data_IF_635288099442
#
_entry.id   IF_635288099442
#
_cell.length_a   1.000
_cell.length_b   1.000
_cell.length_c   1.000
_cell.angle_alpha   90.00
_cell.angle_beta   90.00
_cell.angle_gamma   90.00
#
_symmetry.space_group_name_H-M   'P 1'
#
loop_
_entity.id
_entity.type
_entity.pdbx_description
1 polymer ?
#
# COMPACT_ATOMS: atom_id res chain seq x y z
N UNK A 1 13.24 -0.88 -46.78
CA UNK A 1 12.44 -0.26 -45.99
C UNK A 1 11.74 -0.84 -45.19
N UNK A 2 11.81 -0.60 -43.95
CA UNK A 2 10.63 -0.97 -42.71
C UNK A 2 9.53 -0.46 -42.39
N UNK A 3 8.70 -1.18 -42.35
CA UNK A 3 7.72 -0.53 -41.75
C UNK A 3 6.84 -1.40 -40.01
N UNK A 4 6.26 -0.39 -39.20
CA UNK A 4 5.67 -0.74 -38.07
C UNK A 4 4.64 -2.03 -38.91
N UNK A 5 4.41 -3.29 -38.23
CA UNK A 5 3.24 -4.02 -38.79
C UNK A 5 2.58 -4.54 -37.32
N UNK A 6 2.16 -3.91 -36.64
CA UNK A 6 2.18 -3.88 -34.85
C UNK A 6 2.85 -2.84 -34.34
N UNK A 7 1.80 -2.16 -33.18
CA UNK A 7 2.13 -1.23 -32.25
C UNK A 7 2.24 -1.89 -31.49
N UNK A 8 3.14 -1.64 -30.32
CA UNK A 8 3.01 -1.90 -29.08
C UNK A 8 1.77 -1.32 -28.37
N UNK A 9 1.34 -2.58 -27.43
CA UNK A 9 0.32 -2.54 -26.88
C UNK A 9 0.51 -1.67 -25.84
N UNK A 10 -0.27 -1.36 -25.20
CA UNK A 10 -0.21 -0.03 -23.77
C UNK A 10 -0.17 -1.08 -22.60
N UNK A 11 1.03 -0.50 -21.62
CA UNK A 11 0.71 -1.29 -20.34
C UNK A 11 2.79 -1.68 -20.27
N UNK A 12 3.21 -1.26 -21.36
CA UNK A 12 5.21 -0.95 -21.43
C UNK A 12 5.89 -1.76 -21.39
N UNK A 13 5.65 -3.41 -21.67
CA UNK A 13 5.99 -4.52 -21.60
C UNK A 13 5.93 -5.27 -22.89
N UNK A 14 5.38 -4.36 -24.09
CA UNK A 14 5.42 -4.56 -25.25
C UNK A 14 6.15 -4.17 -26.50
N UNK A 15 7.17 -4.58 -27.69
CA UNK A 15 7.45 -3.85 -28.12
C UNK A 15 7.05 -3.57 -29.51
N UNK A 16 6.87 -3.20 -29.96
CA UNK A 16 6.35 -2.97 -31.72
C UNK A 16 7.40 -3.42 -32.91
N UNK A 17 6.64 -4.49 -33.64
CA UNK A 17 7.33 -5.27 -34.57
C UNK A 17 7.42 -4.99 -35.87
N UNK A 18 8.30 -4.60 -36.16
CA UNK A 18 8.83 -3.93 -37.59
C UNK A 18 8.75 -5.31 -38.94
N UNK A 19 7.79 -5.21 -40.00
CA UNK A 19 8.51 -6.25 -40.95
C UNK A 19 9.82 -5.57 -42.04
N UNK A 20 11.08 -6.47 -42.22
CA UNK A 20 12.04 -5.92 -43.44
C UNK A 20 11.78 -6.62 -44.41
N UNK A 21 10.88 -5.51 -45.44
CA UNK A 21 11.01 -6.19 -46.64
C UNK A 21 9.53 -5.81 -46.94
N UNK A 22 8.89 -6.35 -48.52
CA UNK A 22 7.65 -6.61 -48.55
C UNK A 22 6.54 -7.62 -48.07
N UNK A 23 6.97 -8.81 -47.26
CA UNK A 23 5.98 -9.76 -46.39
C UNK A 23 5.23 -9.49 -46.01
N UNK A 24 4.18 -9.96 -46.15
CA UNK A 24 2.89 -9.40 -45.50
C UNK A 24 2.00 -9.57 -43.89
N UNK A 25 3.27 -10.81 -43.60
CA UNK A 25 3.13 -11.06 -42.12
C UNK A 25 4.23 -10.13 -41.27
N UNK A 26 3.87 -9.57 -40.15
CA UNK A 26 4.62 -9.63 -39.01
C UNK A 26 5.52 -10.73 -38.18
N UNK A 27 6.64 -10.15 -37.82
CA UNK A 27 6.87 -11.16 -36.87
C UNK A 27 6.52 -11.59 -35.94
N UNK A 28 6.70 -12.43 -35.04
CA UNK A 28 5.85 -13.26 -33.55
C UNK A 28 5.97 -11.97 -32.63
N UNK A 29 4.87 -11.65 -31.98
CA UNK A 29 4.68 -10.09 -30.84
C UNK A 29 5.91 -10.59 -30.24
N UNK A 30 6.54 -9.82 -29.57
CA UNK A 30 8.10 -9.62 -28.72
C UNK A 30 7.87 -9.39 -27.94
N UNK A 31 8.06 -9.61 -26.20
CA UNK A 31 7.79 -8.57 -25.30
C UNK A 31 9.24 -8.42 -24.47
N UNK A 32 8.90 -7.25 -23.89
CA UNK A 32 9.90 -7.31 -23.15
C UNK A 32 10.80 -8.05 -22.29
N UNK A 33 12.08 -8.32 -22.10
CA UNK A 33 12.22 -9.09 -20.90
C UNK A 33 11.80 -9.24 -19.56
N UNK A 34 11.96 -10.73 -18.93
CA UNK A 34 11.71 -10.44 -17.10
C UNK A 34 12.70 -9.31 -16.70
N UNK A 35 13.86 -9.26 -17.28
CA UNK A 35 14.73 -7.88 -16.46
C UNK A 35 14.13 -6.35 -16.80
N UNK A 36 13.28 -6.33 -17.54
CA UNK A 36 13.12 -5.27 -18.34
C UNK A 36 11.91 -4.34 -17.19
N UNK A 37 12.71 -3.48 -15.91
CA UNK A 37 11.84 -2.82 -15.35
C UNK A 37 10.78 -1.74 -16.30
N UNK A 38 9.41 -2.00 -15.95
CA UNK A 38 7.76 -1.51 -16.47
C UNK A 38 7.73 -0.13 -15.28
N UNK A 39 8.07 -0.45 -14.09
CA UNK A 39 7.39 0.45 -12.80
C UNK A 39 8.73 0.60 -11.81
N UNK A 40 9.48 1.74 -11.75
CA UNK A 40 10.45 2.15 -10.51
C UNK A 40 9.58 1.82 -9.28
N UNK A 41 10.77 1.18 -8.36
CA UNK A 41 9.57 1.52 -7.16
C UNK A 41 9.85 3.04 -6.31
N UNK A 42 9.04 3.42 -5.79
CA UNK A 42 8.35 4.84 -4.79
C UNK A 42 9.91 4.58 -4.07
N UNK A 43 10.25 6.17 -3.88
CA UNK A 43 11.39 5.93 -2.64
C UNK A 43 10.74 5.80 -1.64
N UNK A 44 11.65 5.83 -0.24
CA UNK A 44 11.60 5.56 0.86
C UNK A 44 11.40 3.77 1.35
N UNK A 45 11.36 3.27 0.46
CA UNK A 45 12.09 1.74 0.45
C UNK A 45 11.30 0.88 1.29
N UNK A 46 9.72 1.23 0.99
CA UNK A 46 8.08 0.09 0.87
C UNK A 46 7.71 -0.06 0.09
N UNK A 47 8.27 0.23 -1.25
CA UNK A 47 7.82 -0.59 -2.89
C UNK A 47 8.65 -1.19 -3.17
N UNK A 48 8.02 -2.23 -4.15
CA UNK A 48 9.17 -3.09 -5.43
C UNK A 48 9.25 -2.54 -6.25
N UNK A 49 10.15 -2.56 -7.72
CA UNK A 49 9.93 -2.13 -8.55
C UNK A 49 9.53 -3.88 -9.52
N UNK A 50 8.39 -3.62 -10.37
CA UNK A 50 8.04 -4.44 -11.50
C UNK A 50 8.73 -4.68 -12.74
N UNK A 51 9.11 -6.05 -12.86
CA UNK A 51 9.72 -6.29 -14.05
C UNK A 51 8.55 -6.81 -15.51
N UNK A 52 8.59 -6.66 -16.78
CA UNK A 52 8.26 -7.58 -17.08
C UNK A 52 7.73 -8.54 -16.78
N UNK A 53 7.15 -9.64 -17.55
CA UNK A 53 6.88 -11.19 -17.34
C UNK A 53 8.02 -12.18 -18.15
N UNK A 54 7.97 -11.25 -19.65
CA UNK A 54 8.84 -11.61 -21.02
C UNK A 54 7.77 -12.34 -21.55
N UNK A 55 6.85 -12.41 -21.54
CA UNK A 55 5.78 -13.67 -21.84
C UNK A 55 4.79 -12.68 -22.21
N UNK A 56 4.31 -11.54 -21.94
CA UNK A 56 2.85 -10.64 -21.94
C UNK A 56 3.06 -8.88 -21.90
N UNK A 57 2.39 -8.37 -22.45
CA UNK A 57 2.25 -6.77 -22.93
C UNK A 57 2.17 -6.06 -22.08
N UNK A 58 1.66 -6.37 -20.32
CA UNK A 58 0.91 -5.60 -19.08
C UNK A 58 2.34 -5.76 -17.89
N UNK A 59 2.91 -4.26 -17.79
CA UNK A 59 3.31 -4.66 -16.23
C UNK A 59 2.69 -5.39 -15.44
N UNK A 60 3.10 -6.09 -14.84
CA UNK A 60 2.57 -6.73 -13.52
C UNK A 60 2.06 -5.85 -12.83
N UNK A 61 1.09 -5.97 -11.50
CA UNK A 61 0.42 -5.27 -10.70
C UNK A 61 1.09 -4.55 -9.59
N UNK A 62 1.23 -3.29 -9.28
CA UNK A 62 2.33 -2.65 -8.54
C UNK A 62 2.04 -3.74 -6.91
N UNK A 63 3.07 -3.66 -6.42
CA UNK A 63 3.37 -4.42 -5.36
C UNK A 63 4.25 -4.28 -4.41
N UNK A 64 3.16 -3.84 -3.26
CA UNK A 64 4.57 -3.08 -2.35
C UNK A 64 4.81 -4.09 -1.40
N UNK A 65 5.63 -4.26 -0.57
CA UNK A 65 6.76 -4.57 0.15
C UNK A 65 5.56 -4.77 1.41
N UNK A 66 6.24 -6.07 2.46
CA UNK A 66 4.77 -6.35 3.21
C UNK A 66 5.14 -5.28 4.18
N UNK A 67 4.15 -4.95 5.02
CA UNK A 67 3.75 -4.52 6.24
C UNK A 67 5.22 -4.70 7.50
N UNK A 68 5.61 -3.72 7.75
CA UNK A 68 6.79 -4.34 8.76
C UNK A 68 7.91 -4.27 8.43
N UNK A 69 8.06 -4.48 7.05
CA UNK A 69 9.06 -4.24 6.13
C UNK A 69 10.14 -2.83 6.84
N UNK A 70 11.52 -3.14 7.43
CA UNK A 70 12.52 -2.10 7.49
C UNK A 70 12.64 -0.94 6.16
N UNK A 71 12.39 0.41 6.61
CA UNK A 71 12.65 1.51 5.60
C UNK A 71 13.60 2.47 5.96
N UNK A 72 13.64 2.97 5.61
CA UNK A 72 14.93 4.20 6.29
C UNK A 72 14.89 5.03 7.59
N UNK A 73 13.71 5.29 8.07
CA UNK A 73 13.25 6.05 9.34
C UNK A 73 12.12 4.87 10.12
N UNK A 74 11.68 4.15 9.40
CA UNK A 74 11.14 3.46 10.13
C UNK A 74 10.64 1.59 9.74
N UNK A 75 9.16 1.84 9.54
CA UNK A 75 8.70 0.48 8.84
C UNK A 75 7.77 0.64 7.71
N UNK A 76 7.56 0.31 7.09
CA UNK A 76 6.48 0.02 5.67
C UNK A 76 4.98 -0.09 6.03
N UNK A 77 4.04 0.60 5.86
CA UNK A 77 2.77 -0.10 5.96
C UNK A 77 2.08 0.70 5.10
N UNK A 78 0.97 0.10 4.51
CA UNK A 78 0.19 0.21 3.32
C UNK A 78 1.46 0.82 1.92
N UNK A 79 2.62 0.88 1.71
CA UNK A 79 3.10 1.26 0.98
C UNK A 79 4.14 2.44 1.23
N UNK A 80 4.25 3.58 2.33
CA UNK A 80 4.43 4.29 2.97
C UNK A 80 5.60 4.05 4.42
N UNK A 81 6.55 4.64 4.15
CA UNK A 81 8.27 4.35 5.40
C UNK A 81 7.26 5.37 6.43
N UNK A 82 6.96 4.80 7.37
CA UNK A 82 6.16 5.23 8.61
C UNK A 82 7.48 5.29 9.93
N UNK A 83 7.15 6.37 10.31
CA UNK A 83 8.43 6.54 11.78
C UNK A 83 7.66 6.00 12.87
N UNK A 84 7.59 4.90 13.79
CA UNK A 84 6.79 4.56 15.06
C UNK A 84 7.45 3.06 15.11
N UNK A 85 7.36 2.60 14.33
CA UNK A 85 7.58 0.72 14.60
C UNK A 85 6.80 0.00 14.79
N UNK A 86 5.03 0.29 14.74
CA UNK A 86 4.22 0.05 14.27
C UNK A 86 3.46 0.26 13.14
N UNK A 87 2.57 -0.32 12.34
CA UNK A 87 1.45 -0.15 11.64
C UNK A 87 0.21 0.23 11.91
N UNK A 88 0.31 1.72 12.49
CA UNK A 88 -0.87 2.22 13.19
C UNK A 88 -0.44 3.80 13.40
N UNK A 89 -0.38 4.43 12.64
CA UNK A 89 -0.47 5.66 12.69
C UNK A 89 -1.67 6.56 11.72
N UNK A 90 -2.82 6.18 12.29
CA UNK A 90 -3.41 7.42 12.49
C UNK A 90 -3.25 8.54 13.70
N UNK A 91 -3.19 9.35 13.69
CA UNK A 91 -2.56 10.63 14.53
C UNK A 91 -2.86 10.59 16.29
N UNK A 92 -3.71 9.39 16.62
CA UNK A 92 -3.90 9.20 17.90
C UNK A 92 -3.31 7.49 18.65
N UNK A 93 -2.73 7.16 18.04
CA UNK A 93 -3.21 5.48 18.51
C UNK A 93 -1.13 5.33 19.17
N UNK A 94 -0.28 6.45 19.35
CA UNK A 94 1.28 6.30 19.42
C UNK A 94 1.61 7.06 20.68
N UNK A 95 0.61 7.86 21.02
CA UNK A 95 0.66 9.14 21.92
C UNK A 95 -0.36 9.25 23.26
N UNK A 96 -1.08 8.26 23.31
CA UNK A 96 -1.86 7.73 24.76
C UNK A 96 -1.16 6.30 25.24
N UNK A 97 -1.28 6.88 26.48
CA UNK A 97 -0.12 5.94 27.68
C UNK A 97 -1.38 5.06 28.26
N UNK A 98 -1.74 4.13 27.43
CA UNK A 98 -3.35 3.29 27.77
C UNK A 98 -4.00 2.51 26.81
N UNK A 99 -4.10 1.34 26.52
CA UNK A 99 -4.46 0.20 25.77
C UNK A 99 -5.06 0.07 24.53
N UNK A 100 -4.81 1.20 22.85
CA UNK A 100 -5.18 1.16 22.36
C UNK A 100 -4.54 -0.40 21.51
N UNK A 101 -5.29 -1.39 21.09
CA UNK A 101 -5.05 -2.52 19.90
C UNK A 101 -4.86 -2.30 18.73
N UNK A 102 -3.95 -2.18 17.84
CA UNK A 102 -3.37 -2.32 16.67
C UNK A 102 -4.23 -3.79 16.30
N UNK A 103 -5.35 -3.49 15.89
CA UNK A 103 -6.01 -5.03 14.37
C UNK A 103 -4.58 -4.62 13.00
N UNK A 104 -3.99 -5.49 13.30
CA UNK A 104 -3.15 -5.79 12.27
C UNK A 104 -3.76 -6.74 11.43
N UNK A 105 -5.08 -7.11 11.21
CA UNK A 105 -6.10 -7.80 10.18
C UNK A 105 -6.91 -6.50 9.28
N UNK A 106 -7.14 -6.11 9.97
CA UNK A 106 -8.11 -4.48 9.39
C UNK A 106 -6.94 -2.78 9.02
N UNK A 107 -5.92 -3.24 9.37
CA UNK A 107 -4.94 -1.68 9.75
C UNK A 107 -5.71 -0.69 10.33
N UNK A 108 -6.88 -0.57 11.45
CA UNK A 108 -7.42 0.16 12.32
C UNK A 108 -7.36 0.29 13.62
N UNK A 109 -7.05 0.84 14.04
CA UNK A 109 -7.44 1.42 15.74
C UNK A 109 -8.47 1.03 16.58
N UNK A 110 -8.36 0.28 16.75
CA UNK A 110 -9.42 -0.38 17.50
C UNK A 110 -8.88 -0.51 19.19
N UNK A 111 -10.08 0.30 20.29
CA UNK A 111 -10.33 0.14 21.64
C UNK A 111 -10.04 -1.15 22.13
N UNK A 112 -8.96 -1.34 22.60
CA UNK A 112 -8.62 -2.63 23.28
C UNK A 112 -10.00 -3.10 24.40
N UNK A 113 -10.67 -4.25 23.83
CA UNK A 113 -11.56 -5.33 24.65
C UNK A 113 -13.24 -4.61 24.46
N UNK A 114 -14.15 -4.82 24.54
CA UNK A 114 -15.51 -4.33 24.74
C UNK A 114 -15.60 -4.27 26.00
N UNK A 115 -15.33 -2.96 26.65
CA UNK A 115 -15.66 -2.84 28.42
C UNK A 115 -14.45 -2.12 28.70
N UNK A 116 -13.69 -1.60 28.78
CA UNK A 116 -12.44 -0.71 29.19
C UNK A 116 -13.10 0.75 29.40
N UNK A 117 -13.18 1.21 31.02
CA UNK A 117 -13.58 2.53 30.94
C UNK A 117 -13.31 3.40 30.20
N UNK A 118 -13.32 4.37 30.46
CA UNK A 118 -12.87 5.40 29.85
C UNK A 118 -11.70 6.19 30.88
N UNK A 119 -10.54 6.09 29.61
CA UNK A 119 -9.01 6.67 30.17
C UNK A 119 -8.95 7.45 30.53
N UNK A 120 -9.39 8.13 32.27
CA UNK A 120 -9.29 9.43 32.92
C UNK A 120 -10.50 10.70 32.30
N UNK A 121 -10.87 11.74 33.00
CA UNK A 121 -11.50 12.53 32.55
C UNK A 121 -11.08 13.86 32.53
N UNK A 122 -11.33 13.63 30.88
CA UNK A 122 -11.05 15.43 30.24
C UNK A 122 -10.29 15.26 28.83
N UNK A 123 -10.34 13.62 28.33
CA UNK A 123 -9.97 13.64 26.81
C UNK A 123 -10.89 13.83 26.39
N UNK A 124 -10.59 14.31 24.29
CA UNK A 124 -11.75 14.18 23.33
C UNK A 124 -12.18 13.57 22.77
N UNK A 125 -11.76 12.70 23.30
CA UNK A 125 -12.20 11.24 22.12
C UNK A 125 -12.69 10.25 23.43
N UNK A 126 -13.57 8.75 22.94
CA UNK A 126 -14.15 7.99 23.98
C UNK A 126 -14.66 6.78 23.29
N UNK A 127 -14.48 5.52 23.96
CA UNK A 127 -14.48 4.43 23.35
C UNK A 127 -15.80 3.54 23.77
N UNK A 128 -16.58 3.81 23.86
CA UNK A 128 -18.31 3.25 24.54
C UNK A 128 -18.55 2.06 24.09
N UNK A 129 -18.21 1.97 22.81
CA UNK A 129 -18.65 0.61 21.58
C UNK A 129 -17.63 -0.18 21.17
N UNK A 130 -16.26 -0.56 21.50
CA UNK A 130 -14.97 -0.67 20.26
C UNK A 130 -14.82 0.24 19.07
N UNK A 131 -15.72 1.60 19.06
CA UNK A 131 -15.57 2.52 17.97
C UNK A 131 -15.17 4.18 18.29
N UNK A 132 -13.92 4.57 18.16
CA UNK A 132 -13.56 5.58 18.65
C UNK A 132 -15.03 6.45 18.02
N UNK A 133 -14.88 7.73 19.03
CA UNK A 133 -16.13 8.85 18.68
C UNK A 133 -15.35 9.98 19.00
N UNK A 134 -15.61 11.14 18.28
CA UNK A 134 -15.34 12.00 19.30
C UNK A 134 -15.97 13.08 20.09
N UNK A 135 -16.07 13.36 21.22
CA UNK A 135 -16.46 13.71 22.51
C UNK A 135 -16.02 13.06 23.85
N UNK A 136 -16.35 13.65 24.99
CA UNK A 136 -15.90 14.23 26.16
C UNK A 136 -16.43 12.82 26.81
N UNK A 137 -15.89 11.88 27.82
CA UNK A 137 -16.18 10.72 28.57
C UNK A 137 -17.39 11.85 29.47
N UNK A 138 -18.29 11.04 30.10
CA UNK A 138 -19.50 11.55 30.85
C UNK A 138 -18.62 10.75 32.69
N UNK A 139 -19.20 11.14 33.33
CA UNK A 139 -18.47 11.02 34.70
C UNK A 139 -18.91 9.53 34.68
N UNK A 140 -19.57 9.08 34.22
CA UNK A 140 -19.83 7.50 34.43
C UNK A 140 -18.83 6.56 33.74
N UNK A 141 -17.87 7.01 33.10
CA UNK A 141 -16.68 6.33 32.64
C UNK A 141 -17.09 5.09 31.45
N UNK A 142 -18.36 5.52 30.89
CA UNK A 142 -18.74 3.86 30.10
C UNK A 142 -19.43 4.77 28.83
N UNK A 143 -20.16 6.21 29.07
CA UNK A 143 -20.62 6.84 28.03
C UNK A 143 -20.25 8.14 27.49
N UNK A 144 -20.44 8.34 25.76
CA UNK A 144 -19.51 9.79 25.50
C UNK A 144 -20.73 10.82 25.62
N UNK A 145 -20.49 12.05 25.82
CA UNK A 145 -21.27 13.22 25.37
C UNK A 145 -20.70 14.25 24.34
#
# INVERSE_FOLDING_TARGET
STYECRAAAPGGCDVAENCTGTGAACPTDAFRPSTYECRAAAPGGCDVAENCTGTGAACPPDTRRPDGTACTDGICCDGICQTGGNCCDDADCVTDTHTDHCDLTEHRCECGATGAPCPSTGLTYCCPSGTPRAGTCRNDATSCS
#
